data_IF_720479614485
#
_entry.id   IF_720479614485
#
_cell.length_a   1.000
_cell.length_b   1.000
_cell.length_c   1.000
_cell.angle_alpha   90.00
_cell.angle_beta   90.00
_cell.angle_gamma   90.00
#
_symmetry.space_group_name_H-M   'P 1'
#
loop_
_entity.id
_entity.type
_entity.pdbx_description
1 polymer ?
#
# COMPACT_ATOMS: atom_id res chain seq x y z
N UNK A 1 53.18 -22.36 -70.17
CA UNK A 1 52.02 -23.41 -71.26
C UNK A 1 50.97 -23.25 -70.98
N UNK A 2 50.45 -22.44 -70.99
CA UNK A 2 48.81 -22.85 -71.18
C UNK A 2 47.76 -22.12 -70.18
N UNK A 3 47.37 -20.95 -70.58
CA UNK A 3 45.82 -20.94 -70.73
C UNK A 3 44.53 -21.55 -69.69
N UNK A 4 44.43 -20.49 -68.72
CA UNK A 4 42.41 -20.47 -69.18
C UNK A 4 41.76 -19.88 -68.30
N UNK A 5 40.69 -19.01 -68.83
CA UNK A 5 39.89 -17.75 -69.02
C UNK A 5 38.67 -17.88 -67.79
N UNK A 6 38.43 -17.65 -66.55
CA UNK A 6 37.01 -17.58 -66.81
C UNK A 6 36.77 -16.00 -65.92
N UNK A 7 36.21 -15.07 -66.24
CA UNK A 7 34.80 -14.32 -65.53
C UNK A 7 33.80 -14.82 -65.03
N UNK A 8 33.59 -14.61 -63.80
CA UNK A 8 32.51 -14.77 -63.08
C UNK A 8 31.50 -13.62 -62.61
N UNK A 9 31.35 -12.82 -63.59
CA UNK A 9 30.22 -11.87 -62.74
C UNK A 9 29.03 -12.53 -61.88
N UNK A 10 28.89 -12.21 -60.58
CA UNK A 10 27.67 -12.58 -60.01
C UNK A 10 27.39 -11.08 -59.38
N UNK A 11 26.54 -10.41 -59.85
CA UNK A 11 25.11 -10.35 -59.29
C UNK A 11 24.73 -10.13 -58.26
N UNK A 12 24.49 -9.09 -57.83
CA UNK A 12 24.24 -8.86 -56.10
C UNK A 12 22.47 -9.03 -56.54
N UNK A 13 22.16 -9.58 -55.64
CA UNK A 13 20.43 -10.06 -55.27
C UNK A 13 20.38 -9.22 -54.01
N UNK A 14 20.21 -8.07 -53.82
CA UNK A 14 19.42 -7.44 -52.40
C UNK A 14 18.45 -8.19 -52.56
N UNK A 15 17.59 -8.87 -51.70
CA UNK A 15 16.37 -9.50 -51.15
C UNK A 15 16.11 -8.87 -49.52
N UNK A 16 15.83 -7.54 -49.19
CA UNK A 16 15.15 -6.97 -47.96
C UNK A 16 13.99 -7.80 -48.04
N UNK A 17 13.73 -8.39 -47.49
CA UNK A 17 12.13 -9.15 -47.60
C UNK A 17 11.69 -7.95 -46.07
N UNK A 18 11.59 -7.25 -46.64
CA UNK A 18 10.25 -6.43 -45.66
C UNK A 18 9.03 -6.76 -45.53
N UNK A 19 8.91 -7.95 -44.57
CA UNK A 19 7.95 -8.46 -43.83
C UNK A 19 7.28 -7.26 -43.68
N UNK A 20 6.50 -6.05 -44.57
CA UNK A 20 5.31 -5.62 -44.26
C UNK A 20 4.33 -6.56 -43.49
N UNK A 21 4.22 -6.98 -42.19
CA UNK A 21 2.99 -7.69 -41.80
C UNK A 21 1.94 -6.46 -41.41
N UNK A 22 1.06 -6.16 -42.99
CA UNK A 22 -0.22 -5.54 -42.55
C UNK A 22 -0.64 -6.53 -41.62
N UNK A 23 -0.65 -5.82 -40.05
CA UNK A 23 -1.47 -6.31 -39.25
C UNK A 23 -3.03 -5.98 -39.70
N UNK A 24 -3.84 -6.67 -39.73
CA UNK A 24 -5.23 -6.61 -39.83
C UNK A 24 -5.89 -6.27 -39.09
N UNK A 25 -6.06 -5.04 -39.15
CA UNK A 25 -6.98 -3.88 -37.97
C UNK A 25 -8.15 -4.35 -37.90
N UNK A 26 -8.66 -5.10 -39.06
CA UNK A 26 -10.38 -5.47 -38.85
C UNK A 26 -10.61 -6.68 -38.08
N UNK A 27 -9.22 -7.53 -38.37
CA UNK A 27 -9.08 -9.24 -37.49
C UNK A 27 -8.75 -9.22 -36.34
N UNK A 28 -8.03 -8.15 -35.53
CA UNK A 28 -7.16 -8.35 -34.34
C UNK A 28 -7.77 -7.23 -33.45
N UNK A 29 -8.46 -6.21 -34.18
CA UNK A 29 -9.20 -5.56 -33.12
C UNK A 29 -7.96 -4.31 -32.07
N UNK A 30 -6.59 -4.54 -32.87
CA UNK A 30 -5.69 -3.82 -31.97
C UNK A 30 -5.63 -2.27 -32.79
N UNK A 31 -6.03 -1.26 -32.06
CA UNK A 31 -6.11 0.08 -32.93
C UNK A 31 -4.66 0.72 -32.44
N UNK A 32 -3.58 1.29 -33.70
CA UNK A 32 -2.46 2.02 -33.17
C UNK A 32 -2.76 3.24 -32.92
N UNK A 33 -2.25 4.10 -31.99
CA UNK A 33 -2.81 5.85 -31.96
C UNK A 33 -1.23 6.20 -31.44
N UNK A 34 -1.19 7.72 -31.07
CA UNK A 34 -0.03 8.64 -30.61
C UNK A 34 -0.92 9.08 -29.58
N UNK A 35 -2.47 9.57 -29.44
CA UNK A 35 -3.25 10.44 -28.51
C UNK A 35 -4.19 9.55 -27.85
N UNK A 36 -4.64 9.68 -27.20
CA UNK A 36 -5.87 9.14 -25.96
C UNK A 36 -7.03 9.20 -27.05
N UNK A 37 -6.93 10.68 -27.76
CA UNK A 37 -8.67 10.94 -28.37
C UNK A 37 -8.71 10.52 -30.17
N UNK A 38 -7.75 9.50 -30.51
CA UNK A 38 -7.32 8.47 -31.40
C UNK A 38 -7.76 7.32 -30.96
N UNK A 39 -8.02 6.75 -29.99
CA UNK A 39 -8.78 5.84 -29.76
C UNK A 39 -9.89 5.59 -29.46
N UNK A 40 -10.76 4.41 -29.56
CA UNK A 40 -12.32 4.79 -29.30
C UNK A 40 -12.78 4.85 -28.11
N UNK A 41 -14.00 5.32 -27.95
CA UNK A 41 -14.83 5.67 -26.51
C UNK A 41 -14.66 4.05 -25.61
N UNK A 42 -13.83 4.82 -24.30
CA UNK A 42 -13.67 3.37 -23.47
C UNK A 42 -12.13 3.45 -23.66
N UNK A 43 -11.06 3.29 -24.54
CA UNK A 43 -9.78 3.02 -24.38
C UNK A 43 -8.88 4.15 -24.37
N UNK A 44 -7.29 3.86 -24.11
CA UNK A 44 -6.85 5.78 -23.92
C UNK A 44 -5.62 4.84 -24.48
N UNK A 45 -4.32 5.73 -25.09
CA UNK A 45 -3.28 4.71 -25.45
C UNK A 45 -2.27 4.89 -24.89
N UNK A 46 -1.97 3.57 -24.89
CA UNK A 46 -0.84 3.12 -23.93
C UNK A 46 -0.04 2.52 -25.30
N UNK A 47 1.55 2.64 -24.90
CA UNK A 47 2.63 2.27 -25.72
C UNK A 47 2.05 2.54 -27.54
N UNK A 48 1.89 3.34 -27.88
CA UNK A 48 1.33 2.87 -29.05
C UNK A 48 -0.02 1.94 -29.68
N UNK A 49 -0.74 1.65 -28.75
CA UNK A 49 -1.82 0.54 -28.74
C UNK A 49 -3.27 1.70 -27.80
N UNK A 50 -4.36 1.61 -28.66
CA UNK A 50 -5.32 1.69 -28.11
C UNK A 50 -5.91 0.08 -27.24
N UNK A 51 -5.71 0.81 -25.79
CA UNK A 51 -6.21 -0.29 -24.91
C UNK A 51 -6.74 0.30 -24.10
N UNK A 52 -8.01 -0.84 -23.57
CA UNK A 52 -9.31 -0.65 -22.65
C UNK A 52 -8.75 0.21 -21.57
N UNK A 53 -9.43 2.00 -21.15
CA UNK A 53 -8.99 2.11 -19.54
C UNK A 53 -9.51 1.71 -18.54
N UNK A 54 -9.90 0.45 -18.48
CA UNK A 54 -10.23 -0.85 -17.60
C UNK A 54 -8.84 -1.42 -17.22
N UNK A 55 -8.05 -2.06 -18.48
CA UNK A 55 -6.87 -2.41 -18.36
C UNK A 55 -5.74 -1.13 -18.25
N UNK A 56 -5.98 0.01 -18.58
CA UNK A 56 -5.17 1.25 -18.23
C UNK A 56 -5.13 2.20 -16.12
N UNK A 57 -6.26 1.68 -16.45
CA UNK A 57 -7.13 2.21 -14.85
C UNK A 57 -6.83 1.39 -14.11
N UNK A 58 -6.93 -0.17 -13.69
CA UNK A 58 -7.32 -1.33 -12.97
C UNK A 58 -9.10 -0.99 -12.44
N UNK A 59 -9.06 -1.79 -12.05
CA UNK A 59 -10.31 -1.87 -10.80
C UNK A 59 -10.58 -0.85 -9.96
N UNK A 60 -11.12 -0.45 -9.21
CA UNK A 60 -11.10 0.46 -8.26
C UNK A 60 -12.15 -0.27 -6.78
N UNK A 61 -11.65 -0.32 -5.56
CA UNK A 61 -12.38 -0.87 -4.54
C UNK A 61 -12.42 0.02 -3.56
N UNK A 62 -13.63 0.35 -2.39
CA UNK A 62 -13.22 0.72 -1.37
C UNK A 62 -14.10 0.12 -0.36
N UNK A 63 -13.64 0.02 0.60
CA UNK A 63 -14.25 -0.74 1.87
C UNK A 63 -15.42 0.89 3.07
N UNK A 64 -16.25 0.12 2.52
CA UNK A 64 -17.17 0.87 3.40
C UNK A 64 -17.63 0.65 4.97
N UNK A 65 -17.70 -0.69 5.26
CA UNK A 65 -17.36 -0.77 6.50
C UNK A 65 -16.12 -1.80 6.85
N UNK A 66 -15.50 -2.20 8.54
CA UNK A 66 -15.76 -0.40 9.33
C UNK A 66 -15.31 0.48 8.71
N UNK A 67 -15.51 1.19 9.85
CA UNK A 67 -15.00 2.94 9.24
C UNK A 67 -13.80 3.03 9.37
N UNK A 68 -13.24 3.83 9.21
CA UNK A 68 -11.52 4.18 9.55
C UNK A 68 -11.13 4.11 10.90
N UNK A 69 -10.30 2.80 11.35
CA UNK A 69 -10.24 3.09 13.47
C UNK A 69 -11.35 2.76 14.19
N UNK A 70 -12.54 2.05 13.46
CA UNK A 70 -13.40 1.60 14.29
C UNK A 70 -12.49 0.59 15.54
N UNK A 71 -13.27 0.34 16.75
CA UNK A 71 -12.97 0.00 17.82
C UNK A 71 -13.84 -1.20 18.38
N UNK A 72 -12.93 -2.65 17.90
CA UNK A 72 -13.90 -3.69 18.35
C UNK A 72 -12.91 -4.15 19.76
N UNK A 73 -14.32 -4.70 20.58
CA UNK A 73 -13.87 -5.26 21.63
C UNK A 73 -13.15 -6.71 21.40
N UNK A 74 -11.80 -7.26 22.42
CA UNK A 74 -11.28 -8.15 21.69
C UNK A 74 -12.26 -9.36 21.87
N UNK A 75 -13.43 -9.96 22.61
CA UNK A 75 -13.93 -10.64 22.78
C UNK A 75 -15.08 -11.27 21.64
N UNK A 76 -14.87 -10.26 20.91
CA UNK A 76 -15.63 -10.37 19.41
C UNK A 76 -15.53 -11.52 18.54
N UNK A 77 -16.47 -12.17 18.01
CA UNK A 77 -15.76 -13.63 17.45
C UNK A 77 -15.39 -13.29 16.13
N UNK A 78 -15.82 -12.15 15.05
CA UNK A 78 -15.55 -11.97 13.66
C UNK A 78 -15.33 -10.38 13.32
N UNK A 79 -14.99 -9.94 12.46
CA UNK A 79 -15.10 -8.74 11.80
C UNK A 79 -15.86 -8.23 10.98
N UNK A 80 -17.18 -7.68 11.11
CA UNK A 80 -17.78 -7.62 9.56
C UNK A 80 -16.88 -6.50 8.67
N UNK A 81 -16.85 -7.00 7.37
CA UNK A 81 -16.45 -6.17 6.13
C UNK A 81 -17.58 -5.91 5.26
N UNK A 82 -17.54 -4.90 4.85
CA UNK A 82 -18.65 -4.41 3.55
C UNK A 82 -17.57 -3.78 2.57
N UNK A 83 -17.38 -4.25 1.42
CA UNK A 83 -16.88 -3.51 0.30
C UNK A 83 -17.46 -3.19 -0.93
N UNK A 84 -17.23 -2.31 -2.17
CA UNK A 84 -17.51 -2.25 -3.34
C UNK A 84 -16.62 -1.99 -4.00
N UNK A 85 -16.87 -1.96 -5.47
CA UNK A 85 -15.89 -1.90 -6.48
C UNK A 85 -16.80 -1.51 -7.86
N UNK A 86 -15.57 -1.02 -8.69
CA UNK A 86 -16.28 -1.52 -10.11
C UNK A 86 -15.00 -2.39 -11.26
N UNK A 87 -15.38 -2.29 -12.56
CA UNK A 87 -14.03 -2.32 -13.12
C UNK A 87 -13.64 -3.92 -13.12
N UNK A 88 -14.09 -4.57 -12.27
CA UNK A 88 -13.62 -6.28 -11.95
C UNK A 88 -14.85 -6.85 -12.09
N UNK A 89 -14.78 -7.91 -13.11
CA UNK A 89 -15.52 -9.02 -13.12
C UNK A 89 -15.51 -9.77 -12.33
N UNK A 90 -16.16 -10.53 -11.19
CA UNK A 90 -15.30 -11.45 -10.34
C UNK A 90 -15.79 -12.69 -11.02
N UNK A 91 -14.50 -13.76 -11.16
CA UNK A 91 -14.64 -15.20 -11.69
C UNK A 91 -13.74 -15.60 -11.09
N UNK A 92 -13.48 -17.19 -11.15
CA UNK A 92 -12.53 -18.04 -10.77
C UNK A 92 -12.50 -18.57 -12.16
N UNK A 93 -13.45 -18.84 -12.99
CA UNK A 93 -13.39 -19.30 -14.17
C UNK A 93 -12.19 -18.70 -15.25
N UNK A 94 -11.86 -19.75 -16.12
CA UNK A 94 -11.05 -18.98 -17.25
C UNK A 94 -11.64 -18.57 -18.11
N UNK A 95 -11.24 -17.06 -18.37
CA UNK A 95 -12.11 -16.16 -18.96
C UNK A 95 -11.00 -15.18 -19.66
N UNK A 96 -10.96 -14.81 -21.13
CA UNK A 96 -10.36 -13.98 -22.08
C UNK A 96 -10.51 -12.60 -21.93
N UNK A 97 -11.49 -12.13 -20.66
CA UNK A 97 -11.74 -10.79 -20.80
C UNK A 97 -10.37 -10.11 -19.78
N UNK A 98 -9.84 -9.00 -19.84
CA UNK A 98 -8.71 -8.55 -19.24
C UNK A 98 -9.13 -7.88 -17.60
N UNK A 99 -10.42 -7.82 -17.66
CA UNK A 99 -11.42 -7.40 -16.36
C UNK A 99 -11.62 -8.31 -15.60
N UNK A 100 -11.37 -9.64 -15.75
CA UNK A 100 -12.29 -11.29 -15.33
C UNK A 100 -11.01 -11.09 -14.24
N UNK A 101 -11.39 -11.62 -12.86
CA UNK A 101 -10.51 -11.58 -11.56
C UNK A 101 -11.08 -11.97 -10.28
N UNK A 102 -10.33 -11.66 -9.09
CA UNK A 102 -10.94 -12.03 -7.75
C UNK A 102 -10.46 -11.39 -6.89
N UNK A 103 -10.71 -11.30 -5.61
CA UNK A 103 -10.22 -10.16 -4.41
C UNK A 103 -9.73 -10.79 -3.84
N UNK A 104 -8.68 -10.71 -2.94
CA UNK A 104 -7.58 -11.02 -2.10
C UNK A 104 -7.93 -9.98 -0.82
N UNK A 105 -8.82 -11.12 0.42
CA UNK A 105 -8.87 -10.28 1.66
C UNK A 105 -7.67 -10.55 2.77
N UNK A 106 -6.84 -9.38 2.89
CA UNK A 106 -5.75 -9.78 3.93
C UNK A 106 -5.91 -9.11 5.21
N UNK A 107 -5.92 -9.76 6.63
CA UNK A 107 -5.71 -9.29 7.93
C UNK A 107 -4.22 -9.16 7.99
N UNK A 108 -3.53 -8.08 8.04
CA UNK A 108 -2.54 -8.08 8.86
C UNK A 108 -1.62 -8.90 7.87
N UNK A 109 -1.47 -8.71 6.88
CA UNK A 109 -0.80 -9.30 5.70
C UNK A 109 -0.86 -10.83 5.62
N UNK A 110 -1.77 -11.48 6.28
CA UNK A 110 -2.43 -12.97 6.11
C UNK A 110 -3.23 -12.75 5.13
N UNK A 111 -3.57 -13.87 4.09
CA UNK A 111 -4.91 -13.79 3.66
C UNK A 111 -5.95 -14.68 3.75
N UNK A 112 -7.02 -13.82 4.18
CA UNK A 112 -8.12 -14.83 5.37
C UNK A 112 -9.09 -14.95 4.21
N UNK A 113 -9.17 -14.64 3.39
CA UNK A 113 -10.17 -14.73 2.29
C UNK A 113 -10.07 -14.42 0.80
N UNK A 114 -10.79 -15.10 -0.29
CA UNK A 114 -10.88 -14.66 -1.70
C UNK A 114 -12.00 -14.50 -1.93
N UNK A 115 -12.81 -13.23 -2.90
CA UNK A 115 -14.07 -12.95 -3.43
C UNK A 115 -13.96 -13.14 -4.44
N UNK A 116 -14.65 -14.15 -5.70
CA UNK A 116 -14.31 -14.82 -7.30
C UNK A 116 -15.95 -14.82 -7.03
N UNK A 117 -16.58 -14.41 -6.85
CA UNK A 117 -18.39 -14.17 -6.87
C UNK A 117 -19.14 -12.76 -6.50
N UNK A 118 -20.00 -12.43 -7.00
CA UNK A 118 -21.01 -11.42 -6.70
C UNK A 118 -21.19 -10.26 -7.60
N UNK A 119 -21.57 -8.88 -7.61
CA UNK A 119 -21.96 -7.52 -8.04
C UNK A 119 -21.16 -6.62 -7.72
N UNK A 120 -19.97 -6.22 -7.42
CA UNK A 120 -19.17 -5.29 -6.71
C UNK A 120 -20.26 -3.88 -6.57
N UNK A 121 -20.72 -3.59 -7.34
CA UNK A 121 -21.14 -2.77 -8.00
C UNK A 121 -22.73 -2.24 -6.76
N UNK A 122 -23.01 -3.53 -6.24
CA UNK A 122 -24.19 -3.58 -5.34
C UNK A 122 -23.87 -3.59 -4.18
N UNK A 123 -22.21 -3.62 -3.96
CA UNK A 123 -21.60 -4.12 -2.58
C UNK A 123 -21.22 -5.59 -2.20
N UNK A 124 -20.38 -6.12 -1.67
CA UNK A 124 -20.06 -7.12 -0.84
C UNK A 124 -20.21 -7.12 0.45
N UNK A 125 -20.80 -8.05 1.15
CA UNK A 125 -20.67 -8.12 2.53
C UNK A 125 -19.93 -9.39 2.93
N UNK A 126 -18.79 -9.78 3.80
CA UNK A 126 -18.12 -10.84 4.45
C UNK A 126 -18.47 -10.86 5.68
N UNK A 127 -18.75 -11.66 6.20
CA UNK A 127 -19.92 -11.15 7.45
C UNK A 127 -18.49 -12.36 9.20
N UNK A 128 -17.79 -12.99 8.65
CA UNK A 128 -17.01 -13.85 9.29
C UNK A 128 -15.44 -13.51 9.42
N UNK A 129 -14.85 -12.47 8.68
CA UNK A 129 -13.37 -12.37 8.83
C UNK A 129 -12.80 -12.37 10.54
N UNK A 130 -12.07 -13.91 10.50
CA UNK A 130 -11.71 -13.77 11.49
C UNK A 130 -10.77 -12.28 12.88
N UNK A 131 -11.24 -12.32 14.12
CA UNK A 131 -10.88 -11.10 14.71
C UNK A 131 -9.67 -11.78 15.54
N UNK A 132 -8.32 -10.69 15.21
CA UNK A 132 -6.92 -10.83 15.59
C UNK A 132 -7.14 -11.38 16.81
N UNK A 133 -6.05 -11.92 17.81
CA UNK A 133 -6.38 -12.02 18.97
C UNK A 133 -5.32 -11.14 19.69
N UNK A 134 -4.49 -10.49 19.07
CA UNK A 134 -3.54 -9.49 19.81
C UNK A 134 -4.31 -7.83 19.90
N UNK A 135 -4.18 -7.14 20.80
CA UNK A 135 -5.03 -6.22 21.10
C UNK A 135 -4.06 -4.88 20.60
N UNK A 136 -4.61 -4.13 19.50
CA UNK A 136 -3.49 -2.82 19.32
C UNK A 136 -4.70 -2.42 17.55
N UNK A 137 -3.31 -2.35 16.68
CA UNK A 137 -3.82 -1.70 15.22
C UNK A 137 -4.16 -2.78 14.57
N UNK A 138 -4.88 -3.27 13.98
CA UNK A 138 -4.95 -4.06 12.35
C UNK A 138 -5.68 -3.49 11.26
N UNK A 139 -5.00 -4.35 10.12
CA UNK A 139 -5.48 -3.61 9.11
C UNK A 139 -6.21 -4.79 8.09
N UNK A 140 -7.30 -4.33 7.42
CA UNK A 140 -7.20 -5.00 6.36
C UNK A 140 -7.30 -4.64 4.99
N UNK A 141 -7.03 -5.19 4.54
CA UNK A 141 -6.14 -5.11 2.38
C UNK A 141 -7.49 -5.86 1.76
N UNK A 142 -7.45 -5.24 0.91
CA UNK A 142 -8.16 -6.07 -0.31
C UNK A 142 -7.34 -5.61 -1.78
N UNK A 143 -7.37 -6.64 -2.33
CA UNK A 143 -6.28 -6.61 -3.22
C UNK A 143 -6.82 -7.40 -4.85
N UNK A 144 -7.06 -6.58 -5.52
CA UNK A 144 -7.82 -7.32 -7.03
C UNK A 144 -6.44 -7.88 -7.61
N UNK A 145 -7.03 -9.45 -8.11
CA UNK A 145 -6.38 -10.07 -8.81
C UNK A 145 -6.53 -10.70 -10.36
N UNK A 146 -5.94 -10.94 -11.12
CA UNK A 146 -6.04 -11.23 -12.33
C UNK A 146 -6.12 -13.25 -12.15
N UNK A 147 -6.88 -13.55 -12.98
CA UNK A 147 -7.24 -15.08 -13.43
C UNK A 147 -6.19 -15.79 -12.55
N UNK A 148 -5.26 -15.61 -13.27
CA UNK A 148 -3.70 -15.92 -13.40
C UNK A 148 -2.93 -15.76 -11.92
N UNK A 149 -3.55 -15.04 -11.04
CA UNK A 149 -3.10 -14.57 -9.98
C UNK A 149 -1.95 -13.47 -9.79
N UNK A 150 -2.14 -12.31 -11.00
CA UNK A 150 -0.87 -11.43 -11.24
C UNK A 150 -1.75 -10.19 -10.34
N UNK A 151 -1.64 -9.21 -9.99
CA UNK A 151 -1.71 -7.81 -9.24
C UNK A 151 -2.33 -7.14 -10.68
N UNK A 152 -3.55 -6.48 -10.62
CA UNK A 152 -3.69 -5.43 -11.21
C UNK A 152 -2.94 -4.33 -10.50
N UNK A 153 -2.63 -3.30 -11.65
CA UNK A 153 -1.79 -2.48 -11.55
C UNK A 153 -2.38 -0.95 -11.41
N UNK A 154 -1.81 -0.41 -10.20
CA UNK A 154 -2.41 1.56 -10.17
C UNK A 154 -3.04 1.30 -8.60
N UNK A 155 -3.24 2.06 -8.00
CA UNK A 155 -3.06 2.26 -6.77
C UNK A 155 -4.84 2.09 -6.18
N UNK A 156 -5.74 2.23 -7.10
CA UNK A 156 -6.97 1.90 -6.42
C UNK A 156 -7.65 0.53 -6.75
N UNK A 157 -6.60 -0.13 -7.49
CA UNK A 157 -6.92 -1.82 -7.16
C UNK A 157 -6.12 -2.31 -5.88
N UNK A 158 -6.17 -1.98 -5.03
CA UNK A 158 -5.97 -2.27 -3.47
C UNK A 158 -7.03 -0.88 -2.87
N UNK A 159 -7.34 -1.73 -1.79
CA UNK A 159 -8.22 -1.10 -0.73
C UNK A 159 -7.70 -1.53 0.56
N UNK A 160 -7.74 -0.51 1.57
CA UNK A 160 -7.00 -0.88 2.58
C UNK A 160 -8.15 0.15 4.00
N UNK A 161 -8.14 -0.78 5.15
CA UNK A 161 -9.11 0.35 6.30
C UNK A 161 -8.27 -0.35 7.18
N UNK A 162 -7.42 0.37 8.65
CA UNK A 162 -7.01 0.57 9.81
C UNK A 162 -8.10 0.36 10.80
N UNK A 163 -8.44 -0.51 11.73
CA UNK A 163 -9.33 -1.01 13.20
C UNK A 163 -8.75 -1.05 14.29
N UNK A 164 -8.98 -0.82 15.69
CA UNK A 164 -8.22 -1.24 16.36
C UNK A 164 -8.85 -1.94 17.68
N UNK A 165 -8.59 -3.24 17.91
CA UNK A 165 -8.93 -4.17 18.83
C UNK A 165 -8.37 -3.85 19.90
N UNK A 166 -9.35 -3.65 21.00
CA UNK A 166 -9.41 -3.02 22.27
C UNK A 166 -9.30 -4.01 23.38
N UNK A 167 -8.20 -4.24 24.37
CA UNK A 167 -7.71 -5.15 25.17
C UNK A 167 -7.49 -3.96 26.70
N UNK A 168 -7.29 -3.05 26.52
CA UNK A 168 -7.96 -2.14 27.48
C UNK A 168 -6.19 -1.43 27.94
N UNK A 169 -5.51 -1.56 26.94
CA UNK A 169 -3.87 -1.31 26.95
C UNK A 169 -3.68 0.16 26.36
N UNK A 170 -2.75 0.72 26.23
CA UNK A 170 -2.48 1.54 25.64
C UNK A 170 -2.02 1.65 23.55
N UNK A 171 -1.82 2.05 23.21
CA UNK A 171 -1.64 1.95 21.83
C UNK A 171 -0.85 3.18 21.40
N UNK A 172 0.33 3.37 20.09
CA UNK A 172 0.31 3.95 19.52
C UNK A 172 0.12 3.58 17.87
N UNK A 173 -0.24 3.94 17.05
CA UNK A 173 0.09 2.76 15.78
C UNK A 173 0.14 3.94 14.17
N UNK A 174 1.00 3.25 13.23
CA UNK A 174 0.72 4.22 11.88
C UNK A 174 -0.28 3.59 10.95
N UNK A 175 -0.98 4.33 10.86
CA UNK A 175 -2.67 3.83 9.88
C UNK A 175 -2.01 4.49 8.58
N UNK A 176 -1.02 4.79 8.15
CA UNK A 176 -0.67 5.55 6.92
C UNK A 176 1.12 5.61 6.82
N UNK A 177 1.61 4.95 6.12
CA UNK A 177 1.61 3.57 4.91
C UNK A 177 0.52 2.46 5.94
N UNK A 178 -0.07 1.69 5.01
CA UNK A 178 -0.35 0.52 5.46
C UNK A 178 0.62 -0.61 5.26
N UNK A 179 0.94 -1.67 6.03
CA UNK A 179 2.00 -2.86 5.80
C UNK A 179 2.13 -3.37 4.39
N UNK A 180 3.03 -3.40 3.74
CA UNK A 180 3.16 -4.22 2.69
C UNK A 180 3.26 -3.03 1.58
N UNK A 181 3.12 -1.63 1.59
CA UNK A 181 2.58 -0.38 1.17
C UNK A 181 4.76 -0.44 0.03
N UNK A 182 4.07 0.42 -1.20
CA UNK A 182 4.99 0.32 -2.46
C UNK A 182 5.09 1.33 -2.57
N UNK A 183 6.29 1.89 -2.14
CA UNK A 183 6.73 3.39 -2.37
C UNK A 183 7.51 3.48 -3.90
N UNK A 184 7.30 4.83 -4.98
CA UNK A 184 8.81 4.53 -5.73
C UNK A 184 9.65 5.16 -5.36
N UNK A 185 10.79 4.56 -5.56
CA UNK A 185 12.59 4.97 -5.47
C UNK A 185 12.04 6.66 -5.65
N UNK A 186 11.57 7.30 -6.84
CA UNK A 186 11.33 8.25 -7.36
C UNK A 186 10.85 9.53 -6.52
N UNK A 187 9.74 9.00 -5.65
CA UNK A 187 8.95 9.73 -4.67
C UNK A 187 9.41 9.40 -3.09
N UNK A 188 10.47 9.15 -3.13
CA UNK A 188 10.62 8.14 -1.79
C UNK A 188 10.45 9.27 0.23
N UNK A 189 9.82 10.04 -0.46
CA UNK A 189 8.42 10.49 0.55
C UNK A 189 7.47 9.92 0.82
N UNK A 190 7.32 9.03 2.11
CA UNK A 190 6.23 8.40 2.56
C UNK A 190 5.51 9.67 3.42
N UNK A 191 3.94 9.45 3.18
CA UNK A 191 3.15 10.56 4.41
C UNK A 191 2.59 9.60 5.47
N UNK A 192 3.16 9.87 6.62
CA UNK A 192 2.78 9.35 7.63
C UNK A 192 1.38 9.94 8.53
N UNK A 193 0.57 8.71 8.77
CA UNK A 193 -0.66 8.92 9.44
C UNK A 193 -0.73 7.73 10.94
N UNK A 194 -0.40 8.93 12.23
CA UNK A 194 -0.48 7.82 13.41
C UNK A 194 -1.76 8.14 14.11
N UNK A 195 -2.04 6.79 15.02
CA UNK A 195 -3.16 6.96 15.81
C UNK A 195 -3.02 6.53 17.06
N UNK A 196 -3.84 6.73 18.38
CA UNK A 196 -3.17 5.93 19.20
C UNK A 196 -4.99 5.80 20.19
N UNK A 197 -4.79 4.31 20.85
CA UNK A 197 -6.04 4.25 21.95
C UNK A 197 -5.37 3.61 23.56
N UNK A 198 -6.49 4.70 24.13
CA UNK A 198 -6.21 4.31 25.57
C UNK A 198 -4.88 5.83 26.05
N UNK A 199 -4.15 6.25 24.95
CA UNK A 199 -3.05 7.09 24.74
C UNK A 199 -3.88 8.41 23.98
N UNK A 200 -2.95 9.84 24.81
CA UNK A 200 -3.50 10.98 24.24
C UNK A 200 -2.06 11.51 23.56
N UNK A 201 -2.48 12.02 22.48
CA UNK A 201 -0.92 12.31 21.86
C UNK A 201 -1.35 14.20 22.03
N UNK A 202 -0.45 14.85 22.77
CA UNK A 202 -0.48 16.21 22.69
C UNK A 202 0.92 16.64 22.58
N UNK A 203 0.45 18.05 22.51
CA UNK A 203 1.93 19.11 22.22
C UNK A 203 2.67 18.98 23.36
N UNK A 204 4.16 18.78 23.63
CA UNK A 204 4.84 18.74 24.28
C UNK A 204 5.33 20.46 24.64
N UNK A 205 4.97 21.37 24.11
CA UNK A 205 5.49 22.93 24.47
C UNK A 205 3.56 23.48 25.12
N UNK A 206 2.87 22.54 25.18
CA UNK A 206 1.45 23.24 25.96
C UNK A 206 0.98 22.65 27.23
N UNK A 207 2.28 21.44 27.80
CA UNK A 207 2.26 20.95 29.08
C UNK A 207 2.52 22.14 30.02
N UNK A 208 2.10 22.71 30.73
CA UNK A 208 2.50 22.88 32.28
C UNK A 208 3.99 21.95 33.12
N UNK A 209 4.89 22.87 33.46
CA UNK A 209 5.80 22.14 34.14
C UNK A 209 5.63 21.89 35.55
N UNK A 210 4.10 21.98 35.78
CA UNK A 210 3.46 21.49 37.01
C UNK A 210 2.48 20.54 36.98
N UNK A 211 2.01 20.74 35.71
CA UNK A 211 1.09 19.31 35.40
C UNK A 211 1.08 17.98 35.57
N UNK A 212 0.36 17.31 36.50
CA UNK A 212 0.80 15.94 36.53
C UNK A 212 -0.25 14.94 35.90
N UNK A 213 0.30 14.59 34.94
CA UNK A 213 -0.13 14.00 33.83
C UNK A 213 -1.10 12.92 34.37
N UNK A 214 -2.68 12.93 34.40
CA UNK A 214 -3.72 12.39 35.12
C UNK A 214 -4.19 11.28 34.01
N UNK A 215 -3.36 10.82 32.86
CA UNK A 215 -3.26 9.84 31.87
C UNK A 215 -2.39 9.42 30.91
N UNK A 216 -1.86 8.42 30.66
CA UNK A 216 -0.88 8.16 29.26
C UNK A 216 -1.00 9.54 28.62
N UNK A 217 -0.45 10.04 28.10
CA UNK A 217 -0.02 10.82 27.72
C UNK A 217 1.13 11.52 26.72
N UNK A 218 1.83 11.70 25.87
CA UNK A 218 2.61 12.06 25.71
C UNK A 218 2.65 12.56 23.43
N UNK A 219 3.95 12.07 23.33
CA UNK A 219 3.94 12.45 21.34
C UNK A 219 4.79 11.09 21.07
N UNK A 220 4.97 11.22 19.91
CA UNK A 220 5.50 10.02 18.88
C UNK A 220 6.87 10.08 18.92
N UNK A 221 7.95 9.22 18.54
CA UNK A 221 9.01 9.41 18.01
C UNK A 221 9.10 8.15 16.63
N UNK A 222 9.08 8.97 15.19
CA UNK A 222 9.62 8.25 14.26
C UNK A 222 11.42 7.21 14.16
N UNK A 223 11.05 6.40 14.10
CA UNK A 223 12.39 5.58 13.51
C UNK A 223 12.20 5.18 11.84
N UNK A 224 13.74 5.39 11.51
CA UNK A 224 13.58 4.19 10.02
C UNK A 224 14.65 3.48 10.24
N UNK A 225 14.33 2.18 9.90
CA UNK A 225 15.39 1.05 10.12
C UNK A 225 16.17 1.32 11.19
N UNK A 226 15.50 1.42 12.01
CA UNK A 226 16.07 1.56 13.74
C UNK A 226 16.45 0.03 14.23
N UNK A 227 16.98 0.10 15.29
CA UNK A 227 16.43 -1.97 16.06
C UNK A 227 16.00 -1.35 17.35
N UNK A 228 14.60 -0.87 17.00
CA UNK A 228 13.52 -0.34 17.73
C UNK A 228 12.98 -2.05 18.96
N UNK A 229 12.86 -2.11 20.03
CA UNK A 229 13.37 -1.11 21.12
C UNK A 229 14.45 -1.58 21.91
N UNK A 230 15.50 -2.13 20.65
CA UNK A 230 16.93 -2.56 21.48
C UNK A 230 18.26 -1.32 21.60
N UNK A 231 17.97 -0.26 20.90
CA UNK A 231 18.96 0.58 21.16
C UNK A 231 18.15 1.93 21.76
N UNK A 232 17.13 2.04 22.23
CA UNK A 232 16.96 3.11 23.01
C UNK A 232 17.12 3.40 24.45
N UNK A 233 17.73 4.41 25.10
CA UNK A 233 17.16 5.48 24.24
C UNK A 233 18.05 6.44 22.86
N UNK A 234 19.11 5.12 23.00
CA UNK A 234 20.93 5.57 22.15
C UNK A 234 20.97 5.41 20.62
N UNK A 235 19.49 5.12 20.03
CA UNK A 235 19.84 4.88 18.30
C UNK A 235 20.90 5.77 18.24
N UNK A 236 20.87 5.10 16.62
CA UNK A 236 21.32 6.01 15.52
C UNK A 236 20.35 7.12 15.46
N UNK A 237 20.81 8.57 15.09
CA UNK A 237 19.91 9.76 14.52
C UNK A 237 19.42 9.72 13.34
N UNK A 238 20.17 9.19 12.57
CA UNK A 238 20.11 9.66 11.26
C UNK A 238 19.05 9.99 9.98
N UNK A 239 18.02 9.59 10.73
CA UNK A 239 16.70 9.60 10.31
C UNK A 239 15.14 9.67 11.24
N UNK A 240 15.91 10.22 12.86
CA UNK A 240 14.53 9.94 13.95
C UNK A 240 13.96 11.84 13.61
N UNK A 241 12.68 11.65 14.23
CA UNK A 241 11.78 13.04 13.84
C UNK A 241 10.46 12.76 14.52
N UNK A 242 10.39 13.88 15.45
CA UNK A 242 9.19 13.96 16.21
C UNK A 242 7.86 14.37 15.65
N UNK A 243 6.82 13.35 15.92
CA UNK A 243 5.66 13.90 14.99
C UNK A 243 4.85 14.60 16.66
N UNK A 244 4.07 16.02 16.47
CA UNK A 244 3.41 16.38 17.97
C UNK A 244 2.49 17.39 17.10
N UNK A 245 1.51 16.81 17.12
CA UNK A 245 -0.24 18.14 16.86
C UNK A 245 0.10 19.08 17.09
N UNK A 246 -0.31 20.07 15.59
CA UNK A 246 -0.26 21.41 15.73
C UNK A 246 -1.32 21.92 17.01
N UNK A 247 -0.43 23.05 17.48
CA UNK A 247 -0.95 24.04 18.26
C UNK A 247 -1.54 23.44 19.45
N UNK A 248 -1.79 24.35 20.62
CA UNK A 248 -2.96 23.75 21.55
C UNK A 248 -3.60 22.26 21.87
N UNK A 249 -3.41 21.09 20.94
CA UNK A 249 -3.79 20.17 20.69
C UNK A 249 -3.81 18.83 21.65
N UNK A 250 -4.90 18.11 21.96
CA UNK A 250 -4.89 17.27 22.89
C UNK A 250 -5.58 16.21 21.78
N UNK A 251 -5.03 15.31 21.30
CA UNK A 251 -5.59 14.55 19.96
C UNK A 251 -5.33 12.61 20.28
N UNK A 252 -6.37 11.44 19.54
CA UNK A 252 -6.23 10.90 19.68
C UNK A 252 -5.96 9.90 17.67
N UNK A 253 -5.54 11.11 17.26
CA UNK A 253 -5.65 10.77 15.56
C UNK A 253 -3.91 12.41 15.39
N UNK A 254 -3.84 12.15 14.36
CA UNK A 254 -2.88 12.81 13.60
C UNK A 254 -2.23 12.34 12.84
N UNK A 255 -2.51 13.50 12.00
CA UNK A 255 -2.28 13.10 10.03
C UNK A 255 -0.50 14.13 10.12
N UNK A 256 0.91 13.41 10.05
CA UNK A 256 1.90 14.13 9.88
C UNK A 256 2.08 14.23 8.54
N UNK A 257 1.94 16.18 7.74
CA UNK A 257 2.26 16.32 6.83
C UNK A 257 3.87 15.97 6.93
N UNK A 258 4.58 15.81 7.57
CA UNK A 258 6.24 15.18 7.50
C UNK A 258 6.42 14.19 6.44
N UNK A 259 6.99 14.67 5.47
CA UNK A 259 7.39 13.78 4.22
C UNK A 259 8.62 12.90 5.21
N UNK A 260 8.28 11.47 5.09
CA UNK A 260 10.00 10.64 5.75
C UNK A 260 10.40 10.64 4.25
N UNK A 261 11.57 10.71 4.33
CA UNK A 261 12.48 10.30 3.20
C UNK A 261 13.15 9.09 3.49
N UNK A 262 12.47 8.19 2.55
CA UNK A 262 13.39 6.55 2.41
C UNK A 262 14.54 6.82 2.59
N UNK A 263 15.80 5.83 2.91
CA UNK A 263 17.02 5.83 2.70
C UNK A 263 17.01 5.29 1.43
N UNK A 264 17.89 5.92 0.22
CA UNK A 264 18.26 5.34 -1.30
C UNK A 264 18.43 4.15 -1.74
N UNK A 265 17.76 3.28 -2.16
CA UNK A 265 18.22 1.70 -3.07
C UNK A 265 18.24 0.92 -2.29
N UNK A 266 17.39 0.98 -1.07
CA UNK A 266 16.87 0.03 0.12
C UNK A 266 15.92 -0.77 -0.49
N UNK A 267 15.69 -2.41 0.06
CA UNK A 267 14.43 -3.23 -0.05
C UNK A 267 13.05 -2.48 0.64
N UNK A 268 12.84 -3.62 1.40
CA UNK A 268 11.98 -3.33 2.66
C UNK A 268 12.69 -2.53 3.65
N UNK A 269 12.16 -1.52 3.98
CA UNK A 269 12.33 -0.32 5.17
C UNK A 269 11.62 -0.50 5.93
N UNK A 270 11.81 -1.08 7.56
CA UNK A 270 11.17 -0.61 8.63
C UNK A 270 10.76 0.82 9.43
N UNK A 271 9.40 1.77 8.96
CA UNK A 271 9.11 2.60 9.87
C UNK A 271 8.20 2.05 11.03
N UNK A 272 9.05 2.33 12.68
CA UNK A 272 8.96 2.31 13.63
C UNK A 272 8.22 3.72 14.00
N UNK A 273 7.68 3.91 14.85
CA UNK A 273 7.05 4.45 15.96
C UNK A 273 7.18 4.23 17.45
N UNK A 274 7.60 5.24 18.31
CA UNK A 274 7.61 4.62 19.96
C UNK A 274 6.97 6.22 20.70
N UNK A 275 6.47 5.53 21.41
CA UNK A 275 5.37 6.54 22.24
C UNK A 275 6.23 7.21 23.28
N UNK A 276 6.29 7.98 23.52
CA UNK A 276 7.46 9.44 24.48
C UNK A 276 6.50 9.91 25.48
N UNK A 277 6.93 10.00 26.68
CA UNK A 277 6.11 10.29 28.06
C UNK A 277 6.68 12.16 27.59
N UNK A 278 5.92 13.14 28.09
CA UNK A 278 5.97 14.06 27.87
C UNK A 278 7.45 14.54 29.01
N UNK A 279 8.37 13.79 29.47
CA UNK A 279 9.04 14.05 29.97
C UNK A 279 10.51 13.49 28.88
N UNK A 280 10.24 13.42 27.64
CA UNK A 280 11.42 13.13 26.47
C UNK A 280 11.64 11.58 26.71
N UNK A 281 11.28 11.00 27.84
CA UNK A 281 11.89 9.37 27.86
C UNK A 281 10.60 8.58 26.74
N UNK A 282 10.86 7.34 27.00
CA UNK A 282 10.76 6.30 25.96
C UNK A 282 9.52 5.92 27.18
N UNK A 283 7.85 5.77 26.64
CA UNK A 283 6.57 5.37 27.26
C UNK A 283 7.09 4.16 27.66
N UNK A 284 6.71 3.94 28.96
CA UNK A 284 6.78 2.26 29.17
C UNK A 284 5.16 2.05 29.81
N UNK A 285 4.46 1.48 29.74
CA UNK A 285 3.02 0.23 30.18
C UNK A 285 3.81 0.28 31.39
N UNK A 286 4.59 -0.47 31.68
CA UNK A 286 5.32 -1.25 33.26
C UNK A 286 6.72 -0.83 32.85
N UNK A 287 7.25 -0.09 33.61
CA UNK A 287 8.62 0.39 33.33
C UNK A 287 9.35 -1.04 34.28
N UNK A 288 8.79 -1.75 35.21
CA UNK A 288 9.40 -2.79 35.39
C UNK A 288 9.85 -4.06 34.34
N UNK A 289 8.49 -4.35 33.58
CA UNK A 289 8.69 -4.98 32.43
C UNK A 289 9.53 -4.56 31.24
N UNK A 290 9.53 -2.90 31.44
CA UNK A 290 10.20 -2.69 30.35
C UNK A 290 9.25 -2.83 28.76
N UNK A 291 7.87 -2.75 29.16
CA UNK A 291 6.73 -2.80 28.11
C UNK A 291 6.82 -1.49 27.32
N UNK A 292 7.39 -1.24 26.38
CA UNK A 292 7.53 -0.03 25.52
C UNK A 292 5.87 -0.10 24.67
N UNK A 293 5.48 1.27 24.96
CA UNK A 293 4.10 1.30 23.58
C UNK A 293 4.95 1.85 22.36
N UNK A 294 5.41 0.76 21.36
CA UNK A 294 5.07 1.29 20.38
C UNK A 294 4.98 0.44 18.72
N UNK A 295 4.92 0.97 17.84
CA UNK A 295 4.25 -0.27 16.61
C UNK A 295 5.39 0.06 15.16
N UNK A 296 5.43 -0.73 14.80
CA UNK A 296 6.33 -0.75 13.05
C UNK A 296 5.51 -1.34 12.17
N UNK A 297 5.74 -1.27 10.86
CA UNK A 297 5.33 -0.97 9.92
C UNK A 297 6.21 -1.55 8.37
N UNK A 298 6.29 -2.44 7.89
CA UNK A 298 7.11 -2.53 6.18
C UNK A 298 6.80 -1.84 5.36
N UNK A 299 7.63 -1.51 4.88
CA UNK A 299 7.47 -0.48 3.56
C UNK A 299 8.60 -0.75 2.63
N UNK A 300 7.95 -1.20 1.59
CA UNK A 300 9.05 -1.37 0.42
C UNK A 300 9.24 -0.69 -0.62
N UNK A 301 10.18 0.10 -0.75
CA UNK A 301 11.10 1.04 -2.16
C UNK A 301 11.04 -0.04 -3.30
N UNK A 302 10.24 0.69 -4.15
CA UNK A 302 10.26 -0.20 -5.20
C UNK A 302 11.68 0.61 -6.63
N UNK A 303 12.51 -0.31 -6.58
CA UNK A 303 13.10 0.53 -7.74
C UNK A 303 12.51 0.15 -9.00
N UNK A 304 12.05 1.67 -9.75
CA UNK A 304 11.10 1.58 -10.81
C UNK A 304 12.15 0.61 -11.85
N UNK A 305 11.01 -0.91 -12.29
CA UNK A 305 11.93 -1.03 -13.46
C UNK A 305 11.77 -0.79 -14.55
N UNK A 306 13.19 -0.12 -15.08
CA UNK A 306 13.51 0.90 -16.14
C UNK A 306 12.85 0.07 -17.34
N UNK A 307 11.66 0.94 -17.85
CA UNK A 307 11.07 0.60 -18.83
C UNK A 307 11.30 1.23 -20.06
#
# INVERSE_FOLDING_TARGET
MSTLIRHIALLSIGAAACYSADLDTDASQVFVCEEDDECPLGQACADGVCSSLSALNGPVLTITSPPALHVFAQNEPTIPLSFEGSRLLLTSDDSDDGSAGYIEVYVDGALVDAVTEGTLEQGIELTSLPMPTVGGLHHVVLSARHIDGGRFEGVDSEAHVAFWVDDGREYVAIVEPPPGTRVDSDDAVVQLEVASLNFTLVNPGFVGPDEVAAAPQGYVHIFVDADVPLCLPACNFDYQTSIIPPGLARVTELRSDQALILPDGVGTVRIQIVAQAISNEPYYRDPEQADLVYYEVPVQSVVGQAQ
#
